data_IF_699563076931
#
_entry.id   IF_699563076931
#
_cell.length_a   1.000
_cell.length_b   1.000
_cell.length_c   1.000
_cell.angle_alpha   90.00
_cell.angle_beta   90.00
_cell.angle_gamma   90.00
#
_symmetry.space_group_name_H-M   'P 1'
#
loop_
_entity.id
_entity.type
_entity.pdbx_description
1 polymer ?
#
# COMPACT_ATOMS: atom_id res chain seq x y z
N UNK A 1 0.56 5.59 -4.65
CA UNK A 1 0.05 7.15 -5.41
C UNK A 1 -0.84 7.66 -4.02
N UNK A 2 -1.21 8.76 -3.29
CA UNK A 2 -1.59 9.28 -2.56
C UNK A 2 -2.84 10.60 -3.04
N UNK A 3 -3.83 10.73 -2.21
CA UNK A 3 -4.64 12.12 -2.58
C UNK A 3 -4.35 12.62 -1.06
N UNK A 4 -4.20 13.97 -1.37
CA UNK A 4 -4.11 15.21 0.11
C UNK A 4 -4.91 16.20 0.12
N UNK A 5 -5.74 16.12 1.10
CA UNK A 5 -6.89 17.25 1.25
C UNK A 5 -6.84 18.54 2.66
N UNK A 6 -7.10 19.17 2.33
CA UNK A 6 -7.39 20.46 3.18
C UNK A 6 -5.76 20.89 3.53
N UNK A 7 -4.87 20.46 2.48
CA UNK A 7 -3.60 21.31 3.10
C UNK A 7 -3.33 22.67 2.77
N UNK A 8 -4.23 23.08 1.69
CA UNK A 8 -3.42 24.91 1.28
C UNK A 8 -2.30 24.15 0.42
N UNK A 9 -1.69 23.57 -0.27
CA UNK A 9 -0.41 23.62 -0.62
C UNK A 9 -0.59 24.01 -1.82
N UNK A 10 0.03 25.60 -2.59
CA UNK A 10 1.03 25.54 -3.60
C UNK A 10 1.69 24.56 -4.17
N UNK A 11 0.85 24.31 -5.61
CA UNK A 11 1.53 23.63 -6.78
C UNK A 11 2.77 24.01 -7.32
N UNK A 12 2.98 25.62 -7.24
CA UNK A 12 4.26 26.07 -8.05
C UNK A 12 5.37 25.92 -6.78
N UNK A 13 4.95 26.01 -5.96
CA UNK A 13 6.09 26.37 -4.81
C UNK A 13 6.42 24.76 -4.46
N UNK A 14 4.89 24.09 -4.51
CA UNK A 14 5.60 22.38 -4.06
C UNK A 14 6.76 22.02 -5.22
N UNK A 15 6.62 22.36 -6.08
CA UNK A 15 7.16 21.60 -7.49
C UNK A 15 8.49 21.94 -6.94
N UNK A 16 9.21 23.59 -6.95
CA UNK A 16 10.41 23.67 -6.80
C UNK A 16 11.00 23.61 -5.19
N UNK A 17 10.31 23.31 -4.17
CA UNK A 17 11.01 22.59 -2.93
C UNK A 17 11.30 21.21 -3.40
N UNK A 18 10.39 20.63 -4.06
CA UNK A 18 10.59 19.35 -4.53
C UNK A 18 11.78 19.08 -5.20
N UNK A 19 11.91 19.40 -6.46
CA UNK A 19 13.22 19.31 -7.02
C UNK A 19 14.52 19.79 -5.85
N UNK A 20 14.63 21.09 -5.05
CA UNK A 20 15.83 20.81 -4.87
C UNK A 20 15.74 19.93 -3.71
N UNK A 21 14.92 19.51 -2.97
CA UNK A 21 14.82 18.57 -2.28
C UNK A 21 15.81 16.91 -2.76
N UNK A 22 14.75 16.64 -4.13
CA UNK A 22 15.61 15.44 -4.66
C UNK A 22 16.96 15.23 -5.37
N UNK A 23 17.26 16.94 -5.96
CA UNK A 23 18.61 16.98 -6.15
C UNK A 23 19.64 16.83 -4.98
N UNK A 24 19.22 17.23 -4.06
CA UNK A 24 20.01 17.66 -2.51
C UNK A 24 20.28 16.14 -2.23
N UNK A 25 19.33 15.09 -2.45
CA UNK A 25 19.14 13.68 -1.99
C UNK A 25 20.14 12.97 -3.41
N UNK A 26 20.31 13.36 -3.91
CA UNK A 26 21.28 13.00 -5.50
C UNK A 26 20.70 12.20 -6.52
N UNK A 27 19.13 12.82 -6.66
CA UNK A 27 18.47 12.76 -7.28
C UNK A 27 19.15 13.31 -8.81
N UNK A 28 19.05 12.92 -9.77
CA UNK A 28 19.07 13.98 -11.30
C UNK A 28 18.01 13.89 -11.84
N UNK A 29 17.07 15.10 -11.74
CA UNK A 29 16.12 15.28 -12.42
C UNK A 29 16.31 15.94 -13.72
N UNK A 30 15.65 14.50 -15.01
CA UNK A 30 16.26 14.67 -16.18
C UNK A 30 14.89 15.78 -17.06
N UNK A 31 13.49 15.62 -16.78
CA UNK A 31 12.38 16.14 -17.27
C UNK A 31 11.39 17.33 -15.53
N UNK A 32 11.01 18.35 -16.08
CA UNK A 32 9.97 18.59 -15.50
C UNK A 32 8.75 19.09 -16.61
N UNK A 33 7.21 19.07 -16.31
CA UNK A 33 6.91 19.15 -17.05
C UNK A 33 5.34 20.18 -16.41
N UNK A 34 4.69 21.33 -16.88
CA UNK A 34 3.81 21.73 -16.02
C UNK A 34 2.74 22.17 -16.46
N UNK A 35 1.84 22.05 -16.19
CA UNK A 35 0.30 22.64 -16.43
C UNK A 35 -0.60 23.60 -15.59
N UNK A 36 -1.45 24.32 -15.25
CA UNK A 36 -2.07 25.06 -14.99
C UNK A 36 -2.90 24.58 -13.46
N UNK A 37 -2.69 23.18 -13.41
CA UNK A 37 -3.01 22.79 -11.79
C UNK A 37 -2.23 21.25 -11.49
N UNK A 38 -1.16 20.99 -12.28
CA UNK A 38 -0.32 19.74 -12.01
C UNK A 38 0.86 19.83 -12.64
N UNK A 39 2.21 19.59 -12.28
CA UNK A 39 3.51 19.08 -12.55
C UNK A 39 3.77 17.97 -12.71
N UNK A 40 4.19 17.24 -13.72
CA UNK A 40 5.37 15.71 -14.09
C UNK A 40 6.57 16.30 -13.74
N UNK A 41 7.55 15.22 -12.76
CA UNK A 41 8.81 15.82 -12.63
C UNK A 41 9.79 14.08 -12.98
N UNK A 42 9.89 13.81 -13.93
CA UNK A 42 11.15 12.91 -14.22
C UNK A 42 12.54 12.83 -13.69
N UNK A 43 12.83 11.92 -12.88
CA UNK A 43 14.30 11.88 -12.44
C UNK A 43 14.63 10.11 -12.39
N UNK A 44 16.17 10.20 -11.92
CA UNK A 44 17.03 8.88 -11.81
C UNK A 44 17.61 8.69 -10.91
N UNK A 45 18.14 8.01 -10.11
CA UNK A 45 19.17 7.92 -9.15
C UNK A 45 20.71 7.59 -9.71
N UNK A 46 21.31 7.95 -9.72
CA UNK A 46 22.97 8.10 -10.19
C UNK A 46 23.40 6.66 -9.78
N UNK A 47 23.94 6.03 -10.35
CA UNK A 47 24.11 4.09 -9.55
C UNK A 47 23.44 3.21 -10.77
N UNK A 48 24.74 1.68 -10.85
CA UNK A 48 24.10 1.24 -11.53
C UNK A 48 22.85 0.39 -11.70
N UNK A 49 22.23 0.50 -12.81
CA UNK A 49 20.82 0.55 -13.39
C UNK A 49 19.76 0.85 -12.68
N UNK A 50 19.60 2.20 -12.23
CA UNK A 50 18.94 2.97 -12.20
C UNK A 50 17.66 3.31 -13.60
N UNK A 51 16.15 2.71 -13.09
CA UNK A 51 15.36 3.38 -14.23
C UNK A 51 14.74 4.52 -14.15
N UNK A 52 14.55 5.22 -14.96
CA UNK A 52 13.97 6.44 -15.15
C UNK A 52 12.41 6.53 -14.71
N UNK A 53 12.07 7.18 -13.33
CA UNK A 53 10.90 6.93 -13.08
C UNK A 53 10.36 8.49 -13.13
N UNK A 54 9.16 8.51 -12.50
CA UNK A 54 8.44 9.82 -13.14
C UNK A 54 7.52 9.73 -11.75
N UNK A 55 7.35 11.37 -10.84
CA UNK A 55 6.42 11.74 -10.08
C UNK A 55 5.15 12.66 -10.52
N UNK A 56 4.03 12.54 -10.52
CA UNK A 56 3.32 13.28 -11.07
C UNK A 56 2.72 14.26 -10.33
N UNK A 57 1.83 15.41 -9.66
CA UNK A 57 1.35 16.24 -8.91
C UNK A 57 0.22 16.67 -9.65
N UNK A 58 -1.23 16.43 -9.19
CA UNK A 58 -2.53 16.94 -10.05
C UNK A 58 -3.51 17.64 -9.10
N UNK A 59 -4.12 18.67 -9.13
CA UNK A 59 -4.79 18.98 -8.35
C UNK A 59 -5.34 20.37 -7.95
N UNK A 60 -5.78 21.16 -7.34
CA UNK A 60 -5.74 21.99 -6.51
C UNK A 60 -4.96 22.09 -4.97
N UNK A 61 -4.69 23.89 -4.19
CA UNK A 61 -4.14 23.31 -3.12
C UNK A 61 -4.97 22.66 -1.90
N UNK A 62 -6.07 22.56 -1.70
CA UNK A 62 -6.77 21.97 -0.87
C UNK A 62 -7.36 20.41 -1.74
N UNK A 63 -6.86 20.09 -2.71
CA UNK A 63 -7.10 18.68 -3.03
C UNK A 63 -6.24 18.07 -4.16
N UNK A 64 -5.26 17.50 -4.01
CA UNK A 64 -4.09 17.02 -4.97
C UNK A 64 -4.00 15.76 -4.78
N UNK A 65 -3.36 15.18 -5.35
CA UNK A 65 -2.79 14.00 -5.97
C UNK A 65 -1.42 13.27 -6.03
N UNK A 66 -0.84 12.86 -5.77
CA UNK A 66 0.75 12.35 -6.33
C UNK A 66 0.85 11.08 -6.61
N UNK A 67 1.12 10.83 -7.98
CA UNK A 67 0.83 9.88 -8.58
C UNK A 67 2.70 9.75 -9.72
N UNK A 68 2.50 7.67 -10.17
CA UNK A 68 3.66 7.53 -10.76
C UNK A 68 5.30 7.09 -9.45
N UNK A 69 5.31 7.57 -8.66
CA UNK A 69 5.97 6.61 -7.55
C UNK A 69 5.91 5.22 -7.63
N UNK A 70 7.06 4.76 -7.66
CA UNK A 70 6.50 3.27 -7.35
C UNK A 70 6.76 2.97 -5.99
N UNK A 71 5.67 2.01 -6.08
CA UNK A 71 5.24 1.15 -4.88
C UNK A 71 6.20 1.34 -3.69
N UNK A 72 7.41 0.26 -4.28
CA UNK A 72 8.80 0.44 -3.55
C UNK A 72 9.83 1.57 -3.26
N UNK A 73 9.55 2.42 -4.06
CA UNK A 73 10.11 3.89 -3.63
C UNK A 73 9.65 4.25 -2.27
N UNK A 74 10.03 4.03 -1.44
CA UNK A 74 9.90 4.62 0.24
C UNK A 74 10.83 6.27 0.09
N UNK A 75 12.04 6.19 -0.16
CA UNK A 75 12.81 7.32 -0.52
C UNK A 75 11.69 8.35 -1.04
N UNK A 76 11.67 8.41 -2.10
CA UNK A 76 10.64 9.46 -2.66
C UNK A 76 9.64 9.58 -2.30
N UNK A 77 8.39 9.00 -1.61
CA UNK A 77 7.74 9.40 -0.77
C UNK A 77 8.05 9.83 0.14
N UNK A 78 9.45 9.89 1.03
CA UNK A 78 9.36 10.64 2.12
C UNK A 78 9.95 11.97 1.62
N UNK A 79 10.73 11.86 0.45
CA UNK A 79 11.00 13.22 -0.05
C UNK A 79 9.76 14.07 0.09
N UNK A 80 8.59 13.43 -0.80
CA UNK A 80 7.21 14.25 -1.46
C UNK A 80 6.74 14.30 -0.02
N UNK A 81 6.47 14.02 0.91
CA UNK A 81 5.99 13.95 2.14
C UNK A 81 6.40 14.94 2.74
N UNK A 82 7.53 14.66 2.84
CA UNK A 82 7.92 16.32 3.70
C UNK A 82 8.00 17.73 3.12
N UNK A 83 8.12 17.70 1.64
CA UNK A 83 8.08 19.00 1.18
C UNK A 83 6.09 18.94 1.36
N UNK A 84 5.60 18.20 0.68
CA UNK A 84 4.12 18.53 1.06
C UNK A 84 4.19 19.12 2.60
N UNK A 85 4.70 18.61 3.71
CA UNK A 85 4.49 18.98 5.08
C UNK A 85 5.04 20.26 5.26
N UNK A 86 5.83 20.65 4.76
CA UNK A 86 6.91 21.88 4.87
C UNK A 86 6.30 22.99 3.88
N UNK A 87 5.38 22.65 2.97
CA UNK A 87 4.39 23.52 1.77
C UNK A 87 3.14 23.50 2.47
N UNK A 88 2.32 23.35 3.68
CA UNK A 88 1.39 23.11 3.62
C UNK A 88 0.51 24.39 4.63
N UNK A 89 -0.35 24.62 4.57
CA UNK A 89 -0.39 25.90 5.08
C UNK A 89 -1.83 25.47 6.40
N UNK A 90 -2.07 24.34 6.21
CA UNK A 90 -2.70 23.48 7.49
C UNK A 90 -2.08 22.42 7.54
N UNK A 91 -0.72 21.83 8.53
CA UNK A 91 -0.17 20.47 8.38
C UNK A 91 -0.68 19.67 8.87
N UNK A 92 -1.36 19.83 10.13
CA UNK A 92 -2.46 19.10 10.65
C UNK A 92 -3.51 18.07 10.29
N UNK A 93 -4.04 18.73 8.56
CA UNK A 93 -4.90 17.87 8.21
C UNK A 93 -3.64 16.78 6.86
N UNK A 94 -2.52 16.42 7.04
CA UNK A 94 -1.57 15.84 6.74
C UNK A 94 -2.00 14.32 7.20
N UNK A 95 -2.17 13.24 5.97
CA UNK A 95 -1.96 12.07 5.98
C UNK A 95 -0.98 11.69 5.42
N UNK A 96 -0.20 10.37 6.12
CA UNK A 96 0.60 9.79 5.36
C UNK A 96 0.00 9.23 4.06
N UNK A 97 0.82 8.82 2.89
CA UNK A 97 0.12 7.66 1.56
C UNK A 97 0.39 6.78 2.40
N UNK A 98 0.66 6.57 3.34
CA UNK A 98 0.71 5.24 4.25
C UNK A 98 -0.52 4.89 4.82
N UNK A 99 -0.96 5.97 5.41
CA UNK A 99 -2.30 5.97 6.35
C UNK A 99 -3.78 6.02 5.66
N UNK A 100 -3.20 6.63 4.14
CA UNK A 100 -4.95 6.99 3.21
C UNK A 100 -5.50 5.33 2.66
N UNK A 101 -5.12 4.41 3.23
CA UNK A 101 -6.07 3.06 2.82
C UNK A 101 -7.17 3.28 4.30
N UNK A 102 -6.87 3.45 5.14
CA UNK A 102 -8.28 3.16 6.24
C UNK A 102 -9.04 4.53 6.29
N UNK A 103 -9.79 4.35 5.33
CA UNK A 103 -11.78 5.33 5.91
C UNK A 103 -12.42 4.28 6.19
N UNK A 104 -12.86 3.74 6.87
CA UNK A 104 -14.41 3.60 7.50
C UNK A 104 -14.80 4.66 8.09
N UNK A 105 -15.16 6.06 6.29
CA UNK A 105 -16.49 6.39 7.39
C UNK A 105 -17.51 5.93 7.08
N UNK A 106 -18.06 5.30 8.32
CA UNK A 106 -19.28 5.60 8.63
C UNK A 106 -19.62 6.66 9.76
N UNK A 107 -20.44 7.32 9.50
CA UNK A 107 -20.92 8.55 10.47
C UNK A 107 -21.61 7.28 11.02
N UNK A 108 -21.38 7.09 12.51
CA UNK A 108 -22.62 6.64 13.42
C UNK A 108 -23.78 7.09 13.17
N UNK A 109 -24.71 6.41 12.90
CA UNK A 109 -26.48 6.64 12.39
C UNK A 109 -26.32 7.01 14.38
N UNK A 110 -26.79 8.43 13.83
CA UNK A 110 -27.65 8.90 15.06
C UNK A 110 -29.08 8.20 14.79
N UNK A 111 -29.72 7.46 15.78
CA UNK A 111 -30.74 6.83 16.02
C UNK A 111 -31.47 7.68 15.57
N UNK A 112 -33.00 7.87 14.45
CA UNK A 112 -34.19 8.05 14.66
C UNK A 112 -34.89 7.30 15.56
N UNK A 113 -35.67 8.22 16.47
CA UNK A 113 -36.84 7.43 16.76
C UNK A 113 -37.54 6.28 16.06
N UNK A 114 -37.62 4.89 15.93
CA UNK A 114 -38.14 4.01 15.22
C UNK A 114 -38.94 3.84 16.14
N UNK A 115 -40.46 4.23 15.16
CA UNK A 115 -41.83 4.08 15.46
C UNK A 115 -42.12 2.53 14.62
N UNK A 116 -42.43 1.43 15.54
CA UNK A 116 -42.47 0.33 15.04
C UNK A 116 -43.45 0.50 13.70
N UNK A 117 -42.84 -0.22 12.58
CA UNK A 117 -43.69 -0.90 11.40
C UNK A 117 -43.21 -2.16 11.31
N UNK A 118 -44.13 -3.29 11.55
CA UNK A 118 -43.88 -4.67 11.25
C UNK A 118 -44.05 -4.87 9.90
N UNK A 119 -42.48 -5.34 9.38
CA UNK A 119 -42.89 -6.07 8.08
C UNK A 119 -42.12 -7.72 8.63
N UNK A 120 -42.72 -8.71 7.98
CA UNK A 120 -41.79 -10.19 7.80
C UNK A 120 -40.37 -9.89 7.17
N UNK A 121 -39.86 -10.06 8.37
CA UNK A 121 -38.82 -10.50 7.68
C UNK A 121 -38.23 -12.37 6.67
N UNK A 122 -38.05 -12.85 5.99
CA UNK A 122 -37.71 -14.15 5.34
C UNK A 122 -36.64 -14.81 6.35
N UNK A 123 -36.89 -15.69 6.96
CA UNK A 123 -36.02 -16.37 7.91
C UNK A 123 -34.85 -17.28 7.41
N UNK A 124 -33.85 -16.36 8.69
CA UNK A 124 -32.32 -16.86 8.72
C UNK A 124 -32.20 -18.10 8.62
N UNK A 125 -31.01 -19.18 7.95
CA UNK A 125 -30.36 -20.10 7.44
C UNK A 125 -30.56 -20.23 8.98
N UNK A 126 -30.56 -21.68 8.85
CA UNK A 126 -30.38 -22.30 10.28
C UNK A 126 -29.47 -22.62 10.85
N UNK A 127 -28.88 -21.60 12.17
CA UNK A 127 -27.41 -21.71 12.18
C UNK A 127 -27.13 -23.16 13.34
N UNK A 128 -26.27 -24.15 12.65
CA UNK A 128 -26.28 -25.46 13.71
C UNK A 128 -25.51 -25.16 14.72
N UNK A 129 -25.71 -25.77 16.24
CA UNK A 129 -25.16 -25.50 17.14
C UNK A 129 -23.79 -25.60 17.37
N UNK A 130 -23.35 -24.40 18.22
CA UNK A 130 -21.82 -24.13 17.66
C UNK A 130 -20.62 -25.05 18.59
N UNK A 131 -20.20 -25.95 18.08
CA UNK A 131 -19.24 -27.01 18.66
C UNK A 131 -18.33 -26.35 19.88
N UNK A 132 -17.98 -27.03 20.88
CA UNK A 132 -16.88 -25.73 21.58
C UNK A 132 -15.73 -26.31 20.58
N UNK A 133 -14.67 -24.84 21.10
CA UNK A 133 -13.66 -24.91 20.30
C UNK A 133 -12.35 -25.98 20.63
N UNK A 134 -11.57 -26.35 19.62
CA UNK A 134 -11.06 -27.71 20.19
C UNK A 134 -9.57 -27.06 21.27
N UNK A 135 -9.64 -27.70 22.38
CA UNK A 135 -8.56 -27.93 22.92
C UNK A 135 -7.45 -28.41 22.32
N UNK A 136 -6.76 -29.21 21.78
CA UNK A 136 -5.88 -29.91 21.29
C UNK A 136 -5.81 -30.15 20.02
N UNK A 137 -4.53 -29.98 19.01
CA UNK A 137 -4.01 -30.56 17.72
C UNK A 137 -4.75 -31.92 17.38
N UNK A 138 -5.98 -32.11 16.40
CA UNK A 138 -6.15 -33.42 16.05
C UNK A 138 -5.22 -33.99 15.01
N UNK A 139 -4.00 -33.37 14.99
CA UNK A 139 -3.28 -34.14 14.20
C UNK A 139 -1.69 -34.43 15.06
N UNK A 140 -1.25 -33.70 16.05
CA UNK A 140 0.14 -33.76 16.59
C UNK A 140 -0.46 -33.86 18.15
N UNK A 141 -1.98 -33.83 18.51
CA UNK A 141 -2.28 -34.02 20.15
C UNK A 141 -1.70 -32.38 20.83
N UNK A 142 -0.88 -31.50 20.45
CA UNK A 142 -0.46 -30.56 21.24
C UNK A 142 -1.67 -29.47 21.39
N UNK A 143 -1.41 -28.84 22.58
CA UNK A 143 -2.72 -27.89 23.16
C UNK A 143 -2.14 -26.92 22.40
N UNK A 144 -3.62 -25.93 22.14
CA UNK A 144 -3.99 -24.83 21.21
C UNK A 144 -3.73 -23.86 22.18
N UNK A 145 -3.74 -22.56 21.99
CA UNK A 145 -4.23 -21.24 22.68
C UNK A 145 -5.25 -20.40 21.15
N UNK A 146 -6.38 -20.87 22.26
CA UNK A 146 -7.29 -20.15 21.03
C UNK A 146 -8.17 -18.81 22.05
N UNK A 147 -8.03 -17.47 21.38
CA UNK A 147 -8.87 -16.40 21.36
C UNK A 147 -10.42 -16.70 21.15
N UNK A 148 -10.63 -15.44 21.88
CA UNK A 148 -12.47 -15.63 21.43
C UNK A 148 -13.08 -14.98 20.11
N UNK A 149 -11.42 -14.49 19.41
CA UNK A 149 -11.99 -13.70 18.17
C UNK A 149 -10.96 -14.46 16.93
N UNK A 150 -10.36 -15.45 17.47
CA UNK A 150 -9.84 -16.34 16.33
C UNK A 150 -10.75 -17.67 15.40
N UNK A 151 -10.96 -17.43 14.27
CA UNK A 151 -11.42 -17.81 13.17
C UNK A 151 -11.32 -19.21 13.09
N UNK A 152 -9.39 -19.35 12.30
CA UNK A 152 -8.63 -20.44 12.23
C UNK A 152 -8.04 -20.55 13.07
N UNK A 153 -7.38 -21.50 13.13
CA UNK A 153 -6.55 -21.99 14.25
C UNK A 153 -4.78 -22.54 14.06
N UNK A 154 -3.38 -21.80 13.62
CA UNK A 154 -2.47 -22.91 13.14
C UNK A 154 -1.59 -23.66 14.18
N UNK A 155 -1.56 -25.04 14.37
CA UNK A 155 -0.63 -25.57 15.57
C UNK A 155 0.41 -25.31 15.16
N UNK A 156 1.09 -24.49 16.09
CA UNK A 156 2.66 -24.07 16.59
C UNK A 156 3.32 -25.11 16.64
N UNK A 157 3.07 -26.43 16.56
CA UNK A 157 4.11 -27.41 16.76
C UNK A 157 4.08 -28.05 15.13
N UNK A 158 3.02 -28.46 14.93
CA UNK A 158 3.46 -29.32 13.16
C UNK A 158 2.40 -28.81 12.29
N UNK A 159 2.04 -27.47 12.07
CA UNK A 159 1.40 -26.42 11.02
C UNK A 159 0.33 -27.01 10.52
N UNK A 160 -0.09 -27.70 11.59
CA UNK A 160 -1.68 -28.15 10.90
C UNK A 160 -2.64 -27.15 11.02
N UNK A 161 -3.08 -26.41 10.18
CA UNK A 161 -4.08 -25.36 9.98
C UNK A 161 -5.44 -26.01 10.00
N UNK A 162 -6.78 -25.66 11.03
CA UNK A 162 -8.36 -25.21 10.71
C UNK A 162 -9.39 -24.20 11.20
N UNK A 163 -10.27 -24.54 10.55
CA UNK A 163 -11.19 -23.24 11.06
C UNK A 163 -11.86 -23.93 12.50
N UNK A 164 -12.34 -23.13 13.35
CA UNK A 164 -12.60 -23.20 14.73
C UNK A 164 -13.94 -24.25 14.46
N UNK A 165 -15.12 -23.56 13.88
CA UNK A 165 -16.12 -23.36 13.94
C UNK A 165 -16.50 -24.68 13.19
N UNK A 166 -15.78 -25.07 12.00
CA UNK A 166 -16.30 -25.97 10.93
C UNK A 166 -15.34 -27.02 10.66
N UNK A 167 -13.93 -27.13 11.22
CA UNK A 167 -13.03 -27.86 11.57
C UNK A 167 -12.45 -28.32 10.39
N UNK A 168 -12.73 -27.45 9.14
CA UNK A 168 -12.04 -27.69 7.73
C UNK A 168 -10.63 -27.23 7.80
N UNK A 169 -9.67 -28.27 7.26
CA UNK A 169 -8.28 -28.11 6.80
C UNK A 169 -8.54 -26.47 5.97
N UNK A 170 -7.13 -25.91 6.40
CA UNK A 170 -6.81 -24.85 5.38
C UNK A 170 -5.84 -25.97 4.52
N UNK A 171 -5.79 -25.97 3.86
CA UNK A 171 -4.56 -26.84 3.10
C UNK A 171 -3.61 -25.89 2.26
N UNK A 172 -3.62 -25.06 1.65
CA UNK A 172 -2.47 -23.79 1.39
C UNK A 172 -2.13 -22.56 2.80
N UNK A 173 -1.10 -23.39 3.32
CA UNK A 173 -0.79 -22.41 4.39
C UNK A 173 1.15 -22.67 4.20
N UNK A 174 1.42 -21.49 3.98
CA UNK A 174 2.94 -21.17 4.11
C UNK A 174 3.48 -20.56 5.21
N UNK A 175 4.92 -20.41 5.51
CA UNK A 175 5.54 -19.19 5.82
C UNK A 175 6.14 -18.50 5.87
N UNK A 176 7.04 -17.34 6.12
CA UNK A 176 8.32 -16.38 5.71
C UNK A 176 9.32 -17.00 7.11
N UNK A 177 10.47 -17.07 6.78
CA UNK A 177 11.97 -17.80 7.90
C UNK A 177 11.96 -15.99 8.06
N UNK A 178 12.15 -16.02 9.33
CA UNK A 178 12.89 -14.38 10.11
C UNK A 178 14.05 -14.68 10.26
N UNK A 179 14.73 -13.89 9.20
CA UNK A 179 16.37 -13.30 9.41
C UNK A 179 16.77 -12.51 9.72
N UNK A 180 16.13 -11.47 10.61
CA UNK A 180 16.87 -10.67 11.32
C UNK A 180 16.86 -11.11 13.05
N UNK A 181 17.48 -10.36 13.55
CA UNK A 181 18.09 -9.83 15.08
C UNK A 181 16.66 -8.87 15.40
N UNK A 182 16.70 -8.95 16.59
CA UNK A 182 16.15 -7.72 17.59
C UNK A 182 17.05 -6.39 17.34
N UNK A 183 18.10 -6.43 17.45
CA UNK A 183 18.97 -5.28 17.32
C UNK A 183 18.94 -4.49 15.91
N UNK A 184 18.80 -5.64 14.92
CA UNK A 184 18.88 -5.16 13.45
C UNK A 184 17.47 -4.90 13.15
N UNK A 185 16.09 -4.95 13.84
CA UNK A 185 15.07 -4.55 13.51
C UNK A 185 15.05 -2.99 13.82
N UNK A 186 15.57 -2.98 15.61
CA UNK A 186 15.77 -2.22 16.16
C UNK A 186 16.44 -0.59 15.28
N UNK A 187 17.48 -1.05 14.37
CA UNK A 187 18.20 -0.61 13.96
C UNK A 187 17.66 0.19 12.38
N UNK A 188 17.11 -0.77 11.99
CA UNK A 188 15.82 -0.40 10.57
C UNK A 188 15.05 0.65 11.44
N UNK A 189 14.46 0.78 11.97
CA UNK A 189 13.46 1.11 12.50
C UNK A 189 13.94 2.68 12.66
N UNK A 190 14.96 2.70 13.54
CA UNK A 190 15.97 3.76 14.13
C UNK A 190 15.38 5.07 12.85
N UNK A 191 16.35 3.88 11.78
CA UNK A 191 17.32 4.20 10.22
C UNK A 191 15.60 5.08 9.55
N UNK A 192 14.73 4.15 9.78
CA UNK A 192 13.11 4.42 9.60
C UNK A 192 12.13 6.06 10.36
N UNK A 193 12.87 6.09 11.82
CA UNK A 193 12.34 7.67 12.18
C UNK A 193 12.94 8.57 11.39
N UNK A 194 14.16 8.02 11.15
CA UNK A 194 15.13 9.18 10.52
C UNK A 194 15.13 9.63 8.95
N UNK A 195 14.24 8.85 8.39
CA UNK A 195 14.01 8.92 7.39
C UNK A 195 13.23 10.35 7.14
N UNK A 196 13.59 11.42 6.27
CA UNK A 196 13.04 12.57 5.79
C UNK A 196 14.04 13.97 6.14
N UNK A 197 13.37 14.42 5.29
CA UNK A 197 14.41 15.90 5.71
C UNK A 197 14.16 16.88 7.49
N UNK A 198 12.94 16.24 7.22
CA UNK A 198 12.50 17.20 8.65
C UNK A 198 12.83 16.62 10.19
N UNK A 199 13.19 14.72 9.83
CA UNK A 199 13.54 13.90 10.66
C UNK A 199 14.47 13.38 11.19
N UNK A 200 15.99 14.28 10.42
CA UNK A 200 17.07 13.91 11.13
C UNK A 200 17.59 13.97 12.48
N UNK A 201 17.93 12.70 12.94
CA UNK A 201 18.53 12.43 14.04
C UNK A 201 17.30 12.23 15.07
N UNK A 202 15.90 11.99 14.79
CA UNK A 202 15.38 12.48 15.54
C UNK A 202 15.32 10.40 16.34
N UNK A 203 15.70 9.15 15.88
CA UNK A 203 16.32 8.57 16.39
C UNK A 203 17.16 8.43 17.88
N UNK A 204 17.74 9.58 17.93
CA UNK A 204 18.34 9.89 19.00
C UNK A 204 18.01 10.24 20.41
N UNK A 205 16.88 11.25 20.32
CA UNK A 205 15.81 11.40 21.20
C UNK A 205 14.80 10.24 21.45
N UNK A 206 14.64 9.40 20.71
CA UNK A 206 13.81 8.55 20.33
C UNK A 206 14.59 7.40 21.80
N UNK A 207 13.60 6.80 22.55
CA UNK A 207 13.84 5.78 23.62
C UNK A 207 13.41 4.22 23.04
N UNK A 208 13.63 3.29 22.52
CA UNK A 208 12.84 1.73 22.81
C UNK A 208 12.90 1.48 23.53
N UNK A 209 11.54 1.07 23.48
CA UNK A 209 11.09 0.73 24.72
C UNK A 209 10.94 -0.96 24.69
N UNK A 210 10.79 -1.34 23.59
CA UNK A 210 10.37 -3.00 22.97
C UNK A 210 10.35 -3.79 22.17
N UNK A 211 10.91 -4.21 21.94
CA UNK A 211 11.29 -4.99 20.60
C UNK A 211 10.65 -6.45 20.27
N UNK A 212 9.51 -6.81 19.60
CA UNK A 212 8.82 -8.22 19.49
C UNK A 212 8.78 -8.57 18.26
N UNK A 213 9.15 -10.01 18.46
CA UNK A 213 8.98 -10.74 17.04
C UNK A 213 7.57 -11.64 17.13
N UNK A 214 6.55 -11.39 16.00
CA UNK A 214 5.42 -11.70 16.07
C UNK A 214 4.75 -12.48 14.43
N UNK A 215 4.92 -13.81 14.68
CA UNK A 215 4.34 -14.31 13.38
C UNK A 215 2.87 -14.14 13.04
N UNK A 216 2.70 -13.08 11.75
CA UNK A 216 1.15 -12.43 11.56
C UNK A 216 0.81 -12.82 10.59
N UNK A 217 -0.22 -13.69 10.39
CA UNK A 217 -1.46 -14.37 9.42
C UNK A 217 -1.58 -13.18 8.48
N UNK A 218 -1.56 -13.43 6.89
CA UNK A 218 -2.06 -12.93 5.74
C UNK A 218 -2.53 -13.77 4.75
N UNK A 219 -3.58 -13.44 4.50
CA UNK A 219 -4.62 -13.75 3.28
C UNK A 219 -3.63 -13.16 2.09
N UNK A 220 -3.47 -14.39 1.08
CA UNK A 220 -2.57 -13.98 -0.33
C UNK A 220 -3.66 -14.33 -1.41
N UNK A 221 -3.80 -13.52 -2.19
CA UNK A 221 -4.71 -13.51 -3.28
C UNK A 221 -3.82 -13.56 -4.62
N UNK A 222 -4.16 -14.07 -5.19
CA UNK A 222 -3.93 -13.90 -6.89
C UNK A 222 -4.62 -13.01 -7.11
N UNK A 223 -4.93 -11.91 -7.90
CA UNK A 223 -5.75 -10.96 -8.61
C UNK A 223 -5.28 -10.55 -10.20
N UNK A 224 -6.57 -10.88 -11.02
CA UNK A 224 -6.30 -10.47 -12.30
C UNK A 224 -7.79 -9.49 -12.06
N UNK A 225 -7.48 -8.63 -12.70
CA UNK A 225 -8.38 -6.97 -13.13
C UNK A 225 -8.36 -6.61 -14.34
N UNK A 226 -9.76 -6.38 -15.35
CA UNK A 226 -9.68 -5.99 -16.17
C UNK A 226 -10.43 -5.01 -15.99
N UNK A 227 -10.34 -3.35 -16.05
CA UNK A 227 -10.60 -2.13 -16.26
C UNK A 227 -11.06 -1.10 -17.33
N UNK A 228 -12.48 -1.32 -17.59
CA UNK A 228 -12.72 -0.08 -19.28
C UNK A 228 -12.94 1.49 -18.04
N UNK A 229 -12.55 2.49 -18.39
CA UNK A 229 -13.54 3.84 -18.20
C UNK A 229 -13.11 4.53 -19.48
N UNK A 230 -13.88 5.77 -19.29
CA UNK A 230 -14.49 6.96 -19.89
C UNK A 230 -14.11 8.06 -19.17
N UNK A 231 -13.10 8.85 -20.04
CA UNK A 231 -13.55 10.21 -19.19
C UNK A 231 -12.98 11.88 -20.17
N UNK A 232 -12.61 12.31 -19.90
CA UNK A 232 -12.13 13.77 -20.30
C UNK A 232 -10.24 13.96 -20.84
N UNK A 233 -10.17 14.04 -21.39
CA UNK A 233 -8.35 14.51 -21.69
C UNK A 233 -8.24 15.68 -22.81
N UNK A 234 -7.13 16.19 -22.95
CA UNK A 234 -6.53 17.20 -23.61
C UNK A 234 -6.51 18.83 -23.06
N UNK A 235 -6.44 18.33 -21.71
CA UNK A 235 -6.41 19.94 -20.87
C UNK A 235 -5.44 19.65 -20.09
N UNK A 236 -4.75 18.47 -19.60
CA UNK A 236 -3.39 18.15 -18.61
C UNK A 236 -2.98 17.25 -19.41
N UNK A 237 -1.84 16.44 -18.65
CA UNK A 237 -0.22 15.97 -18.81
C UNK A 237 -0.97 14.79 -18.68
N UNK A 238 -2.19 14.52 -18.01
CA UNK A 238 -2.35 12.52 -17.73
C UNK A 238 -2.92 12.43 -19.03
N UNK A 239 -3.53 12.79 -20.09
CA UNK A 239 -3.55 12.57 -21.51
C UNK A 239 -2.38 11.93 -22.05
N UNK A 240 -1.18 12.97 -22.24
CA UNK A 240 -0.06 13.08 -23.34
C UNK A 240 1.28 12.08 -22.77
N UNK A 241 0.93 11.49 -21.39
CA UNK A 241 1.28 9.99 -20.55
C UNK A 241 0.90 8.89 -21.38
N UNK A 242 -0.47 8.61 -20.99
CA UNK A 242 -0.73 7.32 -21.90
C UNK A 242 -0.19 7.51 -23.25
N UNK A 243 -0.59 8.15 -24.10
CA UNK A 243 -0.23 8.25 -25.31
C UNK A 243 1.21 8.11 -25.66
N UNK A 244 1.94 8.39 -24.90
CA UNK A 244 3.23 8.47 -25.10
C UNK A 244 3.73 6.85 -24.75
N UNK A 245 3.11 6.55 -23.20
CA UNK A 245 3.20 4.82 -22.36
C UNK A 245 2.70 4.41 -23.95
N UNK A 246 1.87 4.13 -24.27
CA UNK A 246 1.03 2.95 -25.67
C UNK A 246 1.95 3.26 -26.78
N UNK A 247 2.50 4.03 -27.31
CA UNK A 247 3.79 4.62 -27.85
C UNK A 247 4.97 3.61 -27.96
N UNK A 248 5.27 3.21 -26.50
CA UNK A 248 6.59 2.42 -26.19
C UNK A 248 5.92 0.72 -25.99
N UNK A 249 4.80 0.18 -26.13
CA UNK A 249 4.49 -0.81 -25.71
C UNK A 249 4.04 -1.92 -26.68
N UNK A 250 4.39 -1.64 -28.33
CA UNK A 250 4.09 -2.23 -29.36
C UNK A 250 5.49 -3.26 -29.52
N UNK A 251 5.45 -4.54 -28.80
CA UNK A 251 6.08 -5.82 -29.00
C UNK A 251 6.32 -6.23 -30.09
N UNK A 252 7.41 -5.83 -30.70
CA UNK A 252 8.35 -6.59 -31.29
C UNK A 252 9.84 -5.66 -31.41
N UNK A 253 10.96 -6.72 -31.06
CA UNK A 253 12.51 -7.27 -31.87
C UNK A 253 13.38 -6.69 -30.93
N UNK A 254 14.20 -6.80 -30.98
CA UNK A 254 15.09 -6.99 -29.80
C UNK A 254 16.43 -5.74 -29.44
N UNK A 255 16.71 -5.37 -28.27
CA UNK A 255 17.82 -4.98 -27.60
C UNK A 255 18.57 -4.21 -28.08
N UNK A 256 19.38 -3.24 -27.21
CA UNK A 256 20.25 -2.05 -27.93
C UNK A 256 20.32 -0.77 -29.09
N UNK A 257 19.96 -1.65 -30.01
CA UNK A 257 20.03 -0.69 -31.27
C UNK A 257 18.91 0.63 -31.69
N UNK A 258 18.18 -0.11 -30.88
CA UNK A 258 16.93 1.57 -31.11
C UNK A 258 17.39 3.05 -30.46
N UNK A 259 17.63 2.28 -29.16
CA UNK A 259 18.07 3.57 -28.37
C UNK A 259 18.27 4.94 -28.63
N UNK A 260 18.89 5.50 -29.85
CA UNK A 260 19.62 6.41 -30.78
C UNK A 260 18.98 7.12 -31.17
N UNK A 261 17.99 6.23 -31.97
CA UNK A 261 17.43 6.87 -33.12
C UNK A 261 16.09 7.34 -32.46
N UNK A 262 15.83 6.42 -31.34
CA UNK A 262 14.20 7.16 -30.16
C UNK A 262 14.09 8.24 -30.06
N UNK A 263 15.45 9.05 -29.40
CA UNK A 263 15.10 9.99 -28.94
C UNK A 263 14.69 11.39 -29.84
N UNK A 264 15.65 11.31 -31.08
CA UNK A 264 15.32 12.29 -31.78
C UNK A 264 13.81 12.35 -32.53
N UNK A 265 12.94 10.97 -32.93
CA UNK A 265 12.13 11.08 -33.51
C UNK A 265 10.63 11.44 -32.20
N UNK A 266 11.14 11.07 -30.91
CA UNK A 266 10.33 12.01 -29.97
C UNK A 266 10.36 13.55 -29.92
N UNK A 267 11.34 13.90 -30.05
CA UNK A 267 11.79 14.94 -29.70
C UNK A 267 10.84 16.10 -31.35
N UNK A 268 10.93 15.31 -32.19
CA UNK A 268 10.45 15.61 -33.93
C UNK A 268 9.18 16.23 -33.44
N UNK A 269 8.68 14.58 -33.09
CA UNK A 269 7.10 14.52 -32.89
C UNK A 269 6.34 15.54 -32.23
N UNK A 270 7.06 15.92 -31.12
CA UNK A 270 6.56 16.95 -29.92
C UNK A 270 6.73 17.94 -30.26
N UNK A 271 8.41 18.52 -30.90
CA UNK A 271 8.18 19.80 -30.96
C UNK A 271 7.14 20.61 -31.80
N UNK A 272 6.96 19.82 -32.76
CA UNK A 272 5.32 19.92 -33.76
C UNK A 272 4.12 20.07 -33.19
N UNK A 273 4.38 19.27 -32.19
CA UNK A 273 3.06 19.27 -30.98
C UNK A 273 3.11 20.58 -29.88
N UNK A 274 4.14 21.34 -30.21
CA UNK A 274 3.86 22.43 -29.06
C UNK A 274 3.06 23.50 -30.39
N UNK A 275 1.73 23.91 -29.43
CA UNK A 275 0.94 24.94 -29.65
C UNK A 275 -0.38 24.78 -30.73
N UNK A 276 -1.19 23.98 -30.35
CA UNK A 276 -2.79 24.29 -30.84
C UNK A 276 -3.54 24.14 -29.48
N UNK A 277 -4.24 24.53 -29.86
CA UNK A 277 -5.44 24.89 -28.79
C UNK A 277 -6.38 23.43 -28.51
N UNK A 278 -6.11 22.45 -27.83
CA UNK A 278 -6.87 21.25 -27.89
C UNK A 278 -8.02 21.23 -26.84
N UNK A 279 -9.15 21.80 -26.99
CA UNK A 279 -9.92 21.26 -26.69
C UNK A 279 -10.32 19.96 -25.95
N UNK A 280 -10.91 19.93 -25.15
CA UNK A 280 -11.20 18.92 -24.06
C UNK A 280 -11.84 18.08 -24.89
N UNK A 281 -11.45 16.54 -25.07
CA UNK A 281 -12.27 15.62 -25.92
C UNK A 281 -12.75 14.23 -25.12
N UNK A 282 -13.54 13.63 -25.37
CA UNK A 282 -14.14 12.33 -24.44
C UNK A 282 -13.05 11.06 -25.23
N UNK A 283 -12.57 10.37 -24.02
CA UNK A 283 -12.01 9.42 -24.12
C UNK A 283 -12.23 7.99 -23.59
N UNK A 284 -11.71 6.95 -24.15
CA UNK A 284 -12.52 5.35 -23.46
C UNK A 284 -11.20 4.44 -23.38
N UNK A 285 -10.80 3.67 -22.72
CA UNK A 285 -9.32 2.69 -22.71
C UNK A 285 -9.43 2.14 -21.52
N UNK A 286 -9.09 1.05 -22.06
CA UNK A 286 -8.89 -0.46 -21.23
C UNK A 286 -7.32 -0.70 -20.87
N UNK A 287 -7.58 -1.30 -19.68
CA UNK A 287 -6.14 -1.83 -18.90
C UNK A 287 -6.67 -3.31 -18.58
N UNK A 288 -5.30 -4.21 -18.33
CA UNK A 288 -5.35 -5.00 -17.78
C UNK A 288 -4.40 -5.41 -16.32
N UNK A 289 -4.41 -5.30 -15.14
CA UNK A 289 -3.25 -5.76 -14.30
C UNK A 289 -4.01 -7.60 -13.15
N UNK A 290 -2.30 -7.66 -13.10
CA UNK A 290 -2.53 -8.74 -12.40
C UNK A 290 -1.75 -8.32 -11.05
N UNK A 291 -2.06 -9.07 -9.96
CA UNK A 291 -1.59 -8.53 -8.29
C UNK A 291 -1.60 -9.81 -7.78
N UNK A 292 -0.21 -10.29 -6.94
CA UNK A 292 -0.21 -10.59 -5.88
C UNK A 292 -0.51 -9.65 -4.42
N UNK A 293 -1.71 -9.79 -3.63
CA UNK A 293 -2.68 -9.01 -2.99
C UNK A 293 -2.37 -9.69 -1.61
N UNK A 294 -1.56 -9.73 -0.91
CA UNK A 294 -1.50 -9.74 0.66
C UNK A 294 -2.73 -8.88 1.44
N UNK A 295 -3.43 -9.91 2.23
CA UNK A 295 -4.53 -9.00 3.26
C UNK A 295 -3.89 -9.14 4.59
N UNK A 296 -4.07 -8.93 6.12
CA UNK A 296 -3.71 -8.85 7.25
C UNK A 296 -5.13 -10.03 7.53
N UNK A 297 -5.11 -11.38 7.81
CA UNK A 297 -6.21 -12.03 8.30
C UNK A 297 -6.20 -11.81 10.08
N UNK A 298 -6.58 -10.66 10.46
CA UNK A 298 -6.61 -10.02 11.67
C UNK A 298 -6.66 -8.77 12.04
N UNK A 299 -7.97 -8.40 12.38
CA UNK A 299 -8.48 -6.80 12.76
C UNK A 299 -7.70 -6.52 14.50
N UNK A 300 -7.59 -6.92 15.00
CA UNK A 300 -6.85 -6.71 16.27
C UNK A 300 -5.33 -6.48 16.10
N UNK A 301 -4.71 -5.71 16.89
CA UNK A 301 -3.25 -5.17 17.14
C UNK A 301 -2.03 -4.86 16.26
N UNK A 302 -2.80 -5.05 14.90
CA UNK A 302 -1.97 -4.86 13.13
C UNK A 302 -2.48 -3.27 12.84
N UNK A 303 -2.88 -1.87 13.56
CA UNK A 303 -3.29 -0.93 12.26
C UNK A 303 -1.91 -0.50 12.01
N UNK A 304 -0.26 -1.10 12.31
CA UNK A 304 0.92 -0.28 11.89
C UNK A 304 1.35 -0.41 10.83
N UNK A 305 1.53 -2.20 10.10
CA UNK A 305 1.23 -2.64 9.09
C UNK A 305 0.47 -1.93 7.73
N UNK A 306 1.23 -1.32 7.28
CA UNK A 306 0.60 -0.35 6.09
C UNK A 306 0.54 -1.20 4.52
N UNK A 307 1.81 -1.86 4.06
CA UNK A 307 1.20 -2.40 3.27
C UNK A 307 2.73 -3.49 3.32
N UNK A 308 2.24 -4.97 2.65
CA UNK A 308 3.24 -5.41 2.70
C UNK A 308 3.84 -6.16 1.13
N UNK A 309 4.81 -6.31 0.62
CA UNK A 309 4.83 -7.47 -0.15
C UNK A 309 5.10 -8.73 -0.29
N UNK A 310 4.94 -9.80 -0.02
CA UNK A 310 4.76 -10.68 0.60
C UNK A 310 5.85 -11.38 -0.43
N UNK A 311 7.51 -11.58 -0.11
CA UNK A 311 8.24 -12.26 -0.87
C UNK A 311 8.09 -13.66 -0.91
N UNK A 312 7.23 -13.84 -2.39
CA UNK A 312 6.99 -15.28 -3.02
C UNK A 312 7.91 -16.61 -3.09
N UNK A 313 9.07 -15.89 -3.55
CA UNK A 313 10.17 -16.67 -3.65
C UNK A 313 10.89 -17.30 -2.27
N UNK A 314 10.50 -17.14 -1.16
CA UNK A 314 10.94 -16.94 -0.11
C UNK A 314 10.12 -17.77 1.31
N UNK A 315 8.86 -18.21 0.58
CA UNK A 315 7.82 -18.90 0.90
C UNK A 315 8.57 -20.09 1.55
N UNK A 316 7.97 -20.51 2.32
CA UNK A 316 8.96 -21.93 2.84
C UNK A 316 7.12 -22.80 3.67
N UNK A 317 7.17 -24.74 3.25
CA UNK A 317 6.16 -25.08 3.87
C UNK A 317 6.41 -24.62 5.78
N UNK A 318 5.26 -24.60 6.26
CA UNK A 318 5.52 -24.31 7.76
C UNK A 318 6.14 -25.19 8.77
N UNK A 319 7.27 -24.72 9.22
CA UNK A 319 8.51 -25.64 10.13
C UNK A 319 8.40 -24.86 11.60
N UNK A 320 8.00 -25.84 12.14
CA UNK A 320 8.02 -25.20 13.52
C UNK A 320 9.64 -24.80 14.24
N UNK A 321 10.75 -25.52 14.10
CA UNK A 321 12.34 -24.95 14.25
C UNK A 321 12.53 -23.74 13.65
N UNK A 322 11.66 -23.36 12.90
CA UNK A 322 12.39 -22.02 12.30
C UNK A 322 11.32 -20.82 13.33
N UNK A 323 10.70 -20.91 13.69
CA UNK A 323 9.99 -19.83 14.95
C UNK A 323 10.77 -19.80 16.47
N UNK A 324 11.15 -18.70 16.44
CA UNK A 324 11.45 -18.85 17.91
C UNK A 324 10.43 -19.15 18.88
N UNK A 325 11.47 -19.35 20.08
CA UNK A 325 10.75 -19.93 21.35
C UNK A 325 9.60 -19.09 21.73
N UNK A 326 10.08 -17.40 22.19
CA UNK A 326 9.51 -16.08 22.52
C UNK A 326 8.90 -15.38 21.60
N UNK A 327 9.09 -15.99 20.42
CA UNK A 327 8.04 -15.33 19.20
C UNK A 327 6.47 -15.96 19.57
N UNK A 328 6.16 -14.57 19.59
CA UNK A 328 4.36 -14.89 19.07
C UNK A 328 4.10 -15.14 18.14
N UNK A 329 3.14 -15.94 17.80
CA UNK A 329 2.90 -16.51 17.11
C UNK A 329 0.62 -16.60 16.67
N UNK A 330 0.76 -15.71 15.84
CA UNK A 330 -0.63 -14.96 15.72
C UNK A 330 -1.49 -16.03 14.81
N UNK A 331 -2.87 -16.17 15.37
CA UNK A 331 -3.93 -17.26 14.68
C UNK A 331 -5.23 -16.14 13.54
N UNK A 332 -5.55 -16.20 12.67
CA UNK A 332 -6.62 -15.79 11.91
C UNK A 332 -7.58 -15.35 12.43
N UNK A 333 -8.40 -14.13 12.39
CA UNK A 333 -9.48 -13.14 12.78
C UNK A 333 -10.30 -13.26 11.67
N UNK A 334 -9.80 -13.37 10.51
CA UNK A 334 -10.45 -13.26 9.17
C UNK A 334 -10.77 -14.26 8.29
N UNK A 335 -12.10 -15.07 7.92
CA UNK A 335 -12.03 -15.98 7.05
C UNK A 335 -11.28 -15.44 6.10
N UNK A 336 -11.67 -16.80 4.79
CA UNK A 336 -10.72 -16.50 3.14
C UNK A 336 -12.13 -15.73 2.75
N UNK A 337 -13.79 -15.80 2.73
CA UNK A 337 -14.20 -15.00 2.10
C UNK A 337 -14.50 -13.68 2.80
N UNK A 338 -14.60 -13.95 4.36
CA UNK A 338 -14.34 -11.84 4.66
C UNK A 338 -12.89 -11.25 3.78
N UNK A 339 -12.29 -11.84 4.13
CA UNK A 339 -10.81 -11.50 3.40
C UNK A 339 -10.70 -11.33 1.75
N UNK A 340 -11.33 -12.20 0.85
CA UNK A 340 -11.87 -11.59 -0.55
C UNK A 340 -12.85 -10.32 -0.89
N UNK A 341 -14.07 -10.25 0.15
CA UNK A 341 -14.67 -9.11 -0.12
C UNK A 341 -13.56 -7.99 0.34
N UNK A 342 -12.78 -7.99 1.00
CA UNK A 342 -11.95 -6.60 1.12
C UNK A 342 -11.03 -6.25 0.27
N UNK A 343 -10.26 -7.59 -0.11
CA UNK A 343 -9.45 -7.89 -1.51
C UNK A 343 -9.98 -7.12 -2.51
N UNK A 344 -11.26 -7.26 -2.68
CA UNK A 344 -11.42 -7.31 -3.70
C UNK A 344 -12.35 -5.30 -4.02
N UNK A 345 -12.40 -5.01 -2.66
CA UNK A 345 -12.60 -3.28 -2.81
C UNK A 345 -11.42 -2.74 -2.82
N UNK A 346 -10.20 -3.27 -2.33
CA UNK A 346 -8.90 -2.61 -2.37
C UNK A 346 -8.36 -2.88 -3.54
N UNK A 347 -8.63 -3.57 -4.68
CA UNK A 347 -8.19 -3.95 -5.77
C UNK A 347 -9.39 -2.47 -6.77
N UNK A 348 -10.29 -2.73 -6.33
CA UNK A 348 -11.45 -2.11 -7.31
C UNK A 348 -10.77 -0.08 -6.87
N UNK A 349 -10.60 -0.23 -5.65
CA UNK A 349 -10.25 1.28 -5.40
C UNK A 349 -8.72 1.64 -6.19
N UNK A 350 -7.87 0.71 -6.01
CA UNK A 350 -6.60 0.81 -7.20
C UNK A 350 -6.94 1.31 -8.51
N UNK A 351 -7.51 0.08 -8.80
CA UNK A 351 -7.56 0.44 -10.18
C UNK A 351 -8.44 1.34 -10.78
N UNK A 352 -9.46 1.76 -10.01
CA UNK A 352 -10.39 3.17 -10.16
C UNK A 352 -9.32 4.13 -9.68
N UNK A 353 -8.32 4.12 -8.97
CA UNK A 353 -7.16 5.45 -8.79
C UNK A 353 -6.58 5.32 -10.19
N UNK A 354 -6.11 4.44 -10.39
CA UNK A 354 -5.10 4.24 -11.68
C UNK A 354 -6.07 4.82 -13.69
N UNK A 355 -7.08 4.66 -12.89
CA UNK A 355 -7.76 4.74 -14.62
C UNK A 355 -7.76 6.42 -14.48
N UNK A 356 -8.13 6.61 -13.19
CA UNK A 356 -8.09 8.52 -12.24
C UNK A 356 -6.91 9.22 -13.13
N UNK A 357 -5.70 8.45 -12.78
CA UNK A 357 -4.70 9.04 -13.01
C UNK A 357 -4.25 9.27 -14.72
N UNK A 358 -4.69 8.24 -15.74
CA UNK A 358 -4.71 8.17 -17.25
C UNK A 358 -5.97 9.21 -17.92
N UNK A 359 -6.09 9.89 -17.21
CA UNK A 359 -7.60 11.30 -17.41
C UNK A 359 -7.77 12.81 -16.45
N UNK A 360 -8.08 13.40 -17.34
CA UNK A 360 -8.38 14.54 -16.58
C UNK A 360 -9.53 14.91 -15.76
N UNK A 361 -10.76 14.14 -15.94
CA UNK A 361 -11.72 14.01 -15.28
C UNK A 361 -12.23 12.69 -15.84
N UNK A 362 -12.79 11.60 -14.72
CA UNK A 362 -13.32 10.38 -15.01
C UNK A 362 -14.41 10.65 -14.58
N UNK A 363 -15.53 9.87 -15.64
CA UNK A 363 -16.63 9.93 -15.33
C UNK A 363 -16.95 8.49 -15.17
N UNK A 364 -16.75 7.32 -15.76
CA UNK A 364 -16.88 6.02 -15.90
C UNK A 364 -15.93 5.15 -15.52
N UNK A 365 -15.97 4.35 -14.88
CA UNK A 365 -14.90 3.35 -14.38
C UNK A 365 -15.66 1.87 -13.99
N UNK A 366 -15.36 0.96 -15.24
CA UNK A 366 -16.13 -0.28 -14.48
C UNK A 366 -14.42 -1.26 -14.26
N UNK A 367 -14.05 -2.16 -12.97
CA UNK A 367 -13.25 -3.53 -13.08
C UNK A 367 -14.26 -4.87 -13.24
N UNK A 368 -13.95 -5.47 -13.82
CA UNK A 368 -13.71 -6.65 -13.56
C UNK A 368 -12.68 -7.55 -12.94
N UNK A 369 -12.88 -8.14 -11.65
CA UNK A 369 -11.96 -8.71 -11.04
C UNK A 369 -12.37 -10.12 -10.52
N UNK A 370 -11.38 -10.84 -11.08
CA UNK A 370 -11.17 -12.63 -10.51
C UNK A 370 -10.21 -12.58 -10.01
N UNK A 371 -10.44 -13.18 -8.49
CA UNK A 371 -9.61 -13.41 -7.56
C UNK A 371 -9.70 -14.96 -7.35
N UNK A 372 -8.09 -15.51 -7.21
CA UNK A 372 -8.10 -16.97 -7.17
C UNK A 372 -8.15 -17.58 -6.09
N UNK A 373 -7.72 -18.95 -5.21
CA UNK A 373 -8.12 -19.08 -4.05
C UNK A 373 -6.57 -18.70 -3.30
N UNK A 374 -7.79 -18.48 -1.95
CA UNK A 374 -5.99 -17.89 -1.18
C UNK A 374 -4.84 -18.95 -0.54
N UNK A 375 -4.00 -18.18 -0.09
CA UNK A 375 -2.76 -18.82 0.80
C UNK A 375 -2.46 -18.02 1.99
N UNK A 376 -2.84 -19.22 3.10
CA UNK A 376 -2.57 -17.88 4.24
C UNK A 376 -0.88 -18.40 4.39
N UNK A 377 -0.24 -17.27 4.89
CA UNK A 377 0.97 -16.70 5.22
C UNK A 377 1.25 -16.53 6.30
N UNK A 378 1.90 -17.02 6.89
CA UNK A 378 2.53 -16.30 8.33
C UNK A 378 4.15 -15.77 8.01
N UNK A 379 4.03 -14.57 8.21
CA UNK A 379 5.07 -13.77 7.65
C UNK A 379 5.76 -13.25 9.08
N UNK A 380 6.91 -12.80 9.90
CA UNK A 380 7.82 -12.91 10.71
C UNK A 380 7.67 -11.10 10.46
N UNK A 381 7.49 -10.49 11.47
CA UNK A 381 7.14 -9.01 11.97
C UNK A 381 7.55 -8.42 13.09
N UNK A 382 8.56 -7.99 13.34
CA UNK A 382 9.06 -7.08 14.35
C UNK A 382 8.43 -5.83 14.57
N UNK A 383 7.94 -6.01 15.62
CA UNK A 383 7.07 -4.40 16.28
C UNK A 383 8.44 -3.99 17.28
N UNK A 384 8.82 -2.80 16.56
CA UNK A 384 9.49 -1.61 17.77
C UNK A 384 8.74 -0.68 17.80
N UNK A 385 8.74 -0.74 19.41
CA UNK A 385 8.07 0.24 20.42
C UNK A 385 8.81 1.22 20.99
N UNK A 386 8.48 1.91 20.42
CA UNK A 386 9.72 3.52 20.92
C UNK A 386 8.99 4.68 21.49
N UNK A 387 9.35 5.52 22.41
CA UNK A 387 8.55 6.86 22.82
C UNK A 387 9.48 7.75 22.37
N UNK A 388 8.98 8.72 22.54
CA UNK A 388 9.56 10.11 21.61
C UNK A 388 8.22 11.21 22.41
N UNK A 389 8.96 12.17 23.28
CA UNK A 389 8.62 13.46 23.77
C UNK A 389 7.35 13.23 24.79
N UNK A 390 6.87 11.64 25.41
CA UNK A 390 6.02 11.28 26.05
C UNK A 390 5.19 10.57 25.35
N UNK A 391 5.33 10.41 23.87
CA UNK A 391 4.23 9.27 22.89
C UNK A 391 4.92 8.43 22.58
N UNK A 392 4.11 7.07 22.93
CA UNK A 392 4.24 5.73 21.91
C UNK A 392 4.20 5.86 20.86
N UNK A 393 4.71 5.45 20.20
CA UNK A 393 4.59 5.03 19.20
C UNK A 393 5.69 3.38 18.23
N UNK A 394 4.86 2.75 17.55
CA UNK A 394 5.33 1.33 16.90
C UNK A 394 6.04 1.41 15.12
N UNK A 395 7.11 0.65 15.01
CA UNK A 395 7.14 0.47 13.85
C UNK A 395 7.10 -0.85 13.23
N UNK A 396 6.55 -1.58 12.33
CA UNK A 396 6.38 -2.68 12.15
C UNK A 396 7.62 -2.87 10.79
N UNK A 397 8.45 -4.02 10.99
CA UNK A 397 9.65 -3.95 10.35
C UNK A 397 9.57 -5.94 10.04
N UNK A 398 9.51 -6.34 8.90
CA UNK A 398 9.77 -7.39 7.90
C UNK A 398 10.75 -7.95 8.71
N UNK A 399 10.52 -9.04 9.32
CA UNK A 399 11.66 -10.05 9.61
C UNK A 399 12.42 -10.48 8.52
N UNK A 400 11.79 -10.86 7.32
CA UNK A 400 12.64 -11.91 5.88
C UNK A 400 13.42 -10.65 5.41
N UNK A 401 13.35 -9.50 5.04
CA UNK A 401 13.64 -8.87 4.40
C UNK A 401 14.52 -7.42 4.92
N UNK A 402 13.94 -7.40 6.27
CA UNK A 402 14.24 -5.70 6.73
C UNK A 402 13.26 -4.93 6.49
N UNK A 403 12.32 -4.40 5.24
CA UNK A 403 12.08 -3.36 5.15
C UNK A 403 10.95 -3.30 6.36
N UNK A 404 10.49 -1.54 5.95
CA UNK A 404 9.60 -1.10 6.66
C UNK A 404 8.43 -1.80 6.55
N UNK A 405 7.07 -2.43 6.97
CA UNK A 405 5.69 -2.37 6.87
C UNK A 405 4.98 -0.97 7.42
N UNK A 406 5.10 0.02 8.23
CA UNK A 406 4.72 1.00 8.56
C UNK A 406 4.94 1.39 10.01
N UNK A 407 3.96 1.92 10.12
CA UNK A 407 4.91 2.50 11.87
C UNK A 407 4.53 4.07 12.12
N UNK A 408 3.58 4.34 13.08
CA UNK A 408 4.09 6.08 13.55
C UNK A 408 5.06 6.48 13.65
N UNK A 409 4.88 7.63 13.16
CA UNK A 409 5.93 8.96 12.84
C UNK A 409 5.43 10.16 13.55
N UNK A 410 5.89 10.86 14.93
CA UNK A 410 5.27 12.27 15.05
C UNK A 410 4.81 13.33 14.00
N UNK A 411 4.21 14.28 13.46
CA UNK A 411 4.15 15.22 13.02
C UNK A 411 4.79 16.21 13.33
N UNK A 412 5.63 16.69 12.96
CA UNK A 412 6.56 17.89 13.59
C UNK A 412 5.79 19.07 13.53
N UNK A 413 5.35 19.47 14.94
CA UNK A 413 4.79 20.93 15.20
C UNK A 413 5.70 22.33 14.63
N UNK A 414 4.64 22.95 13.35
CA UNK A 414 5.81 23.65 12.88
C UNK A 414 5.18 25.32 13.90
N UNK A 415 5.85 25.92 14.30
CA UNK A 415 6.10 26.79 16.00
C UNK A 415 5.77 27.67 14.72
#
# INVERSE_FOLDING_TARGET
MARYQNLGVDTETLLEKLKASMEKQGYKIERVLTGEASFLVEYKKPGMFGAKESLNVRGVPDDFMVIGINENNQEIWFIVEDVILASAKNPQAFKSHTETVVTPSQPAPVAPAIVASTVPQPPAPVQKPAEPPPTNCSRCGAPFSISQEDIAITCRYCGFTVTIATREEIKKHSMLENRLFAQQAAEAAKKYMDKGILRVGVSRDASITNVKLRYVPFWVFSASANTSFRGTSGTGIAGEIHQAQEAVGDKRSSGFAKFGKLVLAGAKAYAEMQQKDRKPHAVAYSFSNNYIWPTIARQTMISEINYYDVPAAKKIPFDAGKIPAEAEFLNTELNEEEAKMRVQAEVEAKEKLIASGKVDSLEMCSTNIVLGEAELVHAPVWFVHYTLKGENYVIAIDGCEGKVLGGGRPLFKFK
#
